data_IF_401593055984
#
_entry.id   IF_401593055984
#
_cell.length_a   1.000
_cell.length_b   1.000
_cell.length_c   1.000
_cell.angle_alpha   90.00
_cell.angle_beta   90.00
_cell.angle_gamma   90.00
#
_symmetry.space_group_name_H-M   'P 1'
#
loop_
_entity.id
_entity.type
_entity.pdbx_description
1 polymer ?
#
# COMPACT_ATOMS: atom_id res chain seq x y z
N UNK A 1 -7.31 70.48 -42.91
CA UNK A 1 -7.85 68.92 -42.30
C UNK A 1 -6.66 68.60 -41.70
N UNK A 2 -7.00 68.10 -39.81
CA UNK A 2 -5.77 67.80 -39.01
C UNK A 2 -5.29 65.78 -39.01
N UNK A 3 -4.56 65.63 -39.33
CA UNK A 3 -4.16 64.65 -39.45
C UNK A 3 -4.43 63.78 -38.21
N UNK A 4 -5.30 62.64 -38.12
CA UNK A 4 -5.59 61.90 -37.02
C UNK A 4 -4.29 61.25 -36.81
N UNK A 5 -3.61 60.49 -35.65
CA UNK A 5 -2.67 59.85 -34.71
C UNK A 5 -3.20 58.58 -34.31
N UNK A 6 -2.58 57.84 -34.75
CA UNK A 6 -3.02 56.22 -34.15
C UNK A 6 -2.69 56.10 -32.36
N UNK A 7 -4.02 55.57 -31.71
CA UNK A 7 -3.54 55.05 -30.35
C UNK A 7 -2.84 53.98 -30.24
N UNK A 8 -2.30 54.14 -29.23
CA UNK A 8 -1.23 52.86 -28.78
C UNK A 8 -1.67 51.58 -28.46
N UNK A 9 -1.45 50.45 -29.19
CA UNK A 9 -1.74 49.31 -28.78
C UNK A 9 -2.08 48.96 -27.30
N UNK A 10 -2.55 48.60 -27.07
CA UNK A 10 -2.88 47.83 -25.55
C UNK A 10 -2.02 46.46 -25.26
N UNK A 11 -0.56 46.82 -24.78
CA UNK A 11 0.36 45.78 -24.52
C UNK A 11 -0.33 44.54 -23.86
N UNK A 12 -0.20 43.19 -24.57
CA UNK A 12 -0.62 42.05 -23.86
C UNK A 12 0.30 41.63 -22.83
N UNK A 13 -0.54 41.63 -21.64
CA UNK A 13 0.41 41.22 -20.10
C UNK A 13 0.63 40.08 -20.26
N UNK A 14 2.49 39.48 -19.84
CA UNK A 14 2.45 38.09 -20.43
C UNK A 14 1.60 37.32 -19.32
N UNK A 15 1.36 35.94 -19.61
CA UNK A 15 0.92 35.05 -18.57
C UNK A 15 1.91 34.56 -17.50
N UNK A 16 1.14 35.54 -16.20
CA UNK A 16 1.67 35.17 -14.71
C UNK A 16 1.77 33.80 -14.45
N UNK A 17 2.62 32.78 -14.76
CA UNK A 17 3.05 32.03 -14.22
C UNK A 17 2.63 32.20 -12.62
N UNK A 18 1.61 31.40 -12.73
CA UNK A 18 0.77 30.44 -10.97
C UNK A 18 2.37 30.08 -10.73
N UNK A 19 3.06 30.77 -9.47
CA UNK A 19 4.16 29.77 -8.69
C UNK A 19 3.04 28.93 -7.92
N UNK A 20 3.13 27.41 -8.02
CA UNK A 20 2.09 26.12 -7.39
C UNK A 20 3.15 26.88 -6.28
N UNK A 21 2.42 27.12 -5.21
CA UNK A 21 2.59 27.36 -3.75
C UNK A 21 3.21 26.02 -3.46
N UNK A 22 4.32 26.10 -2.55
CA UNK A 22 4.79 25.13 -1.82
C UNK A 22 4.30 24.86 -0.34
N UNK A 23 3.59 23.13 -0.46
CA UNK A 23 3.09 22.41 0.44
C UNK A 23 3.89 22.43 1.70
N UNK A 24 4.04 23.03 2.82
CA UNK A 24 4.68 22.85 4.50
C UNK A 24 3.59 21.72 4.61
N UNK A 25 4.61 20.43 5.39
CA UNK A 25 4.67 19.67 6.33
C UNK A 25 5.56 19.67 6.97
N UNK A 26 5.22 18.79 8.43
CA UNK A 26 6.23 18.72 9.37
C UNK A 26 6.62 16.94 10.04
N UNK A 27 7.14 17.12 10.34
CA UNK A 27 7.76 15.74 10.44
C UNK A 27 7.92 14.62 9.25
N UNK A 28 8.59 13.39 9.75
CA UNK A 28 9.04 11.66 8.84
C UNK A 28 7.72 11.27 8.77
N UNK A 29 6.76 11.70 9.33
CA UNK A 29 5.76 10.98 8.51
C UNK A 29 4.91 11.29 7.61
N UNK A 30 4.85 10.10 6.69
CA UNK A 30 4.42 9.95 5.16
C UNK A 30 4.96 10.42 4.25
N UNK A 31 6.60 10.89 5.02
CA UNK A 31 7.61 10.89 3.59
C UNK A 31 7.35 10.47 2.24
N UNK A 32 7.06 9.09 2.01
CA UNK A 32 7.08 8.67 1.11
C UNK A 32 5.96 9.01 0.41
N UNK A 33 4.86 8.92 0.68
CA UNK A 33 3.60 9.06 0.29
C UNK A 33 3.46 10.90 -0.01
N UNK A 34 3.87 11.43 0.56
CA UNK A 34 3.99 12.87 0.35
C UNK A 34 4.69 12.97 -0.84
N UNK A 35 6.06 12.52 -0.93
CA UNK A 35 6.99 12.56 -2.06
C UNK A 35 6.37 11.78 -3.79
N UNK A 36 5.62 11.15 -3.60
CA UNK A 36 4.36 10.30 -4.76
C UNK A 36 3.40 11.34 -5.01
N UNK A 37 2.79 11.86 -3.73
CA UNK A 37 1.77 12.93 -4.35
C UNK A 37 2.14 14.16 -4.83
N UNK A 38 3.31 14.66 -4.06
CA UNK A 38 4.03 15.64 -5.26
C UNK A 38 4.31 15.73 -6.39
N UNK A 39 4.12 14.55 -6.66
CA UNK A 39 5.14 13.96 -8.28
C UNK A 39 3.82 13.69 -8.85
N UNK A 40 2.66 13.18 -9.11
CA UNK A 40 1.00 13.21 -9.32
C UNK A 40 0.72 14.34 -9.53
N UNK A 41 0.47 15.47 -8.46
CA UNK A 41 -0.06 16.76 -8.52
C UNK A 41 0.58 17.71 -8.73
N UNK A 42 2.25 17.59 -8.88
CA UNK A 42 3.37 18.56 -9.96
C UNK A 42 3.42 20.03 -8.60
N UNK A 43 2.73 19.52 -7.22
CA UNK A 43 3.36 20.95 -6.54
C UNK A 43 4.56 20.43 -5.60
N UNK A 44 5.34 21.29 -5.69
CA UNK A 44 6.26 21.71 -4.61
C UNK A 44 6.20 21.49 -3.02
N UNK A 45 6.93 20.38 -2.45
CA UNK A 45 6.58 20.26 -1.18
C UNK A 45 8.12 20.50 -0.17
N UNK A 46 7.74 21.25 0.75
CA UNK A 46 8.61 21.27 2.05
C UNK A 46 8.48 20.62 3.47
N UNK A 47 9.04 19.82 3.91
CA UNK A 47 8.75 18.52 4.81
C UNK A 47 10.41 19.60 6.26
N UNK A 48 9.88 19.89 7.07
CA UNK A 48 10.53 20.72 8.06
C UNK A 48 10.42 19.47 9.24
N UNK A 49 11.06 19.51 10.19
CA UNK A 49 11.38 19.40 11.66
C UNK A 49 11.54 17.39 11.67
N UNK A 50 12.21 16.89 10.90
CA UNK A 50 12.31 15.46 10.06
C UNK A 50 13.20 15.33 11.03
N UNK A 51 12.66 14.67 12.76
CA UNK A 51 14.06 13.92 14.10
C UNK A 51 14.52 14.83 14.39
N UNK A 52 14.49 16.55 14.56
CA UNK A 52 14.89 16.95 14.78
C UNK A 52 15.65 17.11 16.26
N UNK A 53 15.23 16.30 17.55
CA UNK A 53 15.90 15.54 19.42
C UNK A 53 15.89 14.20 18.68
N UNK A 54 16.29 13.34 17.89
CA UNK A 54 16.66 12.08 17.86
C UNK A 54 18.38 12.28 18.16
N UNK A 55 19.15 10.95 18.47
CA UNK A 55 20.41 11.35 19.16
C UNK A 55 20.90 10.89 17.22
N UNK A 56 20.07 10.72 15.76
CA UNK A 56 20.64 10.29 14.98
C UNK A 56 19.68 11.61 14.13
N UNK A 57 19.43 12.87 14.15
CA UNK A 57 18.86 13.98 13.88
C UNK A 57 18.75 13.87 11.99
N UNK A 58 17.45 13.91 11.63
CA UNK A 58 17.37 14.21 10.04
C UNK A 58 17.14 13.15 9.50
N UNK A 59 17.03 12.94 7.83
CA UNK A 59 16.67 11.73 7.12
C UNK A 59 17.67 10.85 7.49
N UNK A 60 17.03 9.43 7.39
CA UNK A 60 17.67 7.92 7.81
C UNK A 60 18.17 7.31 6.57
N UNK A 61 19.32 6.63 6.62
CA UNK A 61 19.63 6.01 4.89
C UNK A 61 18.77 5.32 3.97
N UNK A 62 17.89 4.49 4.61
CA UNK A 62 16.41 4.20 3.91
C UNK A 62 15.65 5.27 3.29
N UNK A 63 15.69 6.71 3.60
CA UNK A 63 14.98 7.74 3.43
C UNK A 63 15.53 8.10 1.73
N UNK A 64 16.80 8.33 2.33
CA UNK A 64 17.77 8.95 1.45
C UNK A 64 18.09 8.18 -0.10
N UNK A 65 17.81 6.54 0.57
CA UNK A 65 17.72 5.70 -0.74
C UNK A 65 16.69 6.13 -2.00
N UNK A 66 15.42 5.93 -0.56
CA UNK A 66 14.33 6.03 -1.45
C UNK A 66 14.25 7.47 -2.47
N UNK A 67 14.90 8.76 -1.75
CA UNK A 67 15.09 9.98 -2.80
C UNK A 67 15.72 9.25 -4.39
N UNK A 68 16.66 8.94 -4.07
CA UNK A 68 17.87 8.58 -4.79
C UNK A 68 17.11 8.00 -5.59
N UNK A 69 16.02 7.13 -5.30
CA UNK A 69 15.11 5.79 -6.37
C UNK A 69 14.00 6.74 -7.18
N UNK A 70 13.94 8.05 -6.05
CA UNK A 70 12.61 8.57 -6.97
C UNK A 70 13.49 9.85 -7.72
N UNK A 71 14.60 9.96 -7.87
CA UNK A 71 15.16 10.56 -8.93
C UNK A 71 15.59 9.94 -10.27
N UNK A 72 16.08 8.05 -9.75
CA UNK A 72 16.18 7.81 -11.07
C UNK A 72 14.98 7.62 -11.72
N UNK A 73 13.67 7.54 -10.85
CA UNK A 73 12.24 6.93 -11.72
C UNK A 73 11.84 8.94 -12.38
N UNK A 74 12.58 10.12 -12.37
CA UNK A 74 11.79 11.21 -12.94
C UNK A 74 12.88 11.91 -13.58
N UNK A 75 12.33 13.01 -13.88
CA UNK A 75 13.74 13.94 -14.32
C UNK A 75 13.17 15.40 -14.23
N UNK A 76 14.17 16.03 -13.92
CA UNK A 76 14.17 17.22 -13.54
C UNK A 76 13.44 17.72 -12.05
N UNK A 77 13.66 16.36 -11.52
CA UNK A 77 13.43 16.56 -10.17
C UNK A 77 14.30 17.27 -9.25
N UNK A 78 14.31 18.20 -8.60
CA UNK A 78 15.15 18.88 -7.78
C UNK A 78 14.66 18.62 -5.83
N UNK A 79 16.16 18.30 -5.28
CA UNK A 79 16.51 18.23 -4.01
C UNK A 79 17.15 18.96 -3.38
N UNK A 80 16.43 19.56 -2.21
CA UNK A 80 17.49 20.50 -1.34
C UNK A 80 17.04 19.96 0.28
N UNK A 81 18.55 19.27 0.56
CA UNK A 81 18.29 19.22 2.07
C UNK A 81 19.43 19.88 2.66
N UNK A 82 18.56 20.29 4.10
CA UNK A 82 19.75 20.74 4.80
C UNK A 82 20.74 20.36 5.56
N UNK A 83 21.84 20.78 5.97
CA UNK A 83 23.18 20.16 6.53
C UNK A 83 22.89 19.50 7.38
N UNK A 84 21.64 19.40 8.33
CA UNK A 84 21.06 18.19 9.46
C UNK A 84 20.39 16.95 8.94
N UNK A 85 19.87 17.30 7.39
CA UNK A 85 19.04 16.33 6.84
C UNK A 85 17.45 16.43 8.11
N UNK A 86 17.34 17.49 8.05
CA UNK A 86 16.23 18.01 9.59
C UNK A 86 15.49 18.76 7.80
N UNK A 87 14.97 19.01 7.27
CA UNK A 87 14.67 19.80 6.38
C UNK A 87 14.84 19.80 4.91
N UNK A 88 13.37 18.95 3.76
CA UNK A 88 13.78 19.06 2.55
C UNK A 88 12.62 19.57 1.87
N UNK A 89 13.30 20.08 0.95
CA UNK A 89 12.89 21.02 -0.37
C UNK A 89 12.53 20.06 -1.50
N UNK A 90 11.74 19.69 -1.94
CA UNK A 90 11.48 19.09 -2.81
C UNK A 90 10.68 19.54 -4.33
N UNK A 91 11.26 19.32 -5.48
CA UNK A 91 10.24 20.20 -6.53
C UNK A 91 10.28 18.87 -7.80
N UNK A 92 8.86 18.76 -7.59
CA UNK A 92 8.71 17.30 -8.52
C UNK A 92 9.11 17.68 -9.88
N UNK A 93 9.54 16.78 -10.69
CA UNK A 93 9.80 16.62 -12.22
C UNK A 93 8.69 16.12 -12.96
N UNK A 94 9.11 15.16 -14.37
CA UNK A 94 8.35 14.20 -14.60
C UNK A 94 8.28 12.97 -14.40
N UNK A 95 7.38 11.72 -14.33
CA UNK A 95 7.69 10.58 -14.59
C UNK A 95 8.56 9.62 -15.77
N UNK A 96 9.68 9.18 -15.60
CA UNK A 96 10.14 8.30 -17.03
C UNK A 96 9.33 7.40 -17.09
N UNK A 97 9.42 6.41 -15.97
CA UNK A 97 9.65 5.40 -16.30
C UNK A 97 11.07 4.49 -16.86
N UNK A 98 10.56 3.29 -17.11
CA UNK A 98 11.38 2.70 -18.30
C UNK A 98 12.39 1.48 -16.97
N UNK A 99 13.77 1.12 -17.57
CA UNK A 99 14.22 -0.02 -17.03
C UNK A 99 15.36 0.71 -15.56
N UNK A 100 14.76 0.09 -14.31
CA UNK A 100 15.86 1.19 -13.41
C UNK A 100 16.01 -0.13 -12.75
N UNK A 101 17.36 0.00 -11.68
CA UNK A 101 17.62 -1.06 -10.63
C UNK A 101 18.11 0.15 -9.68
N UNK A 102 17.59 -0.45 -8.21
CA UNK A 102 17.86 -0.05 -7.17
C UNK A 102 18.41 -0.65 -5.96
N UNK A 103 19.44 -0.96 -5.42
CA UNK A 103 19.38 -1.43 -4.19
C UNK A 103 19.02 -1.00 -3.22
N UNK A 104 18.16 -1.19 -2.47
CA UNK A 104 17.80 -1.19 -1.03
C UNK A 104 18.41 -1.24 0.31
N UNK A 105 19.04 -0.59 1.19
CA UNK A 105 19.55 -0.85 2.53
C UNK A 105 18.63 -1.87 3.21
N UNK A 106 19.25 -3.18 3.65
CA UNK A 106 18.92 -3.91 4.53
C UNK A 106 18.22 -3.37 6.13
N UNK A 107 18.01 -2.07 6.09
CA UNK A 107 16.85 -1.28 7.28
C UNK A 107 15.77 -1.78 7.32
N UNK A 108 15.27 -1.66 5.68
CA UNK A 108 13.88 -1.74 5.10
C UNK A 108 13.62 -3.14 4.18
N UNK A 109 12.79 -3.50 4.39
CA UNK A 109 12.15 -4.50 3.06
C UNK A 109 12.32 -3.60 2.01
N UNK A 110 12.21 -4.22 0.36
CA UNK A 110 11.74 -3.87 -0.63
C UNK A 110 10.50 -3.48 -0.59
N UNK A 111 9.73 -3.55 0.07
CA UNK A 111 8.42 -3.36 0.30
C UNK A 111 7.96 -1.71 0.40
N UNK A 112 8.71 -1.58 1.15
CA UNK A 112 8.81 -0.38 2.00
C UNK A 112 9.34 0.73 1.05
N UNK A 113 9.66 0.36 -0.51
CA UNK A 113 9.97 1.21 -1.56
C UNK A 113 9.43 1.19 -2.63
N UNK A 114 8.09 0.07 -2.84
CA UNK A 114 7.61 -0.78 -3.77
C UNK A 114 6.35 0.03 -3.63
N UNK A 115 5.86 -0.10 -2.25
CA UNK A 115 4.18 0.27 -1.97
C UNK A 115 4.08 1.56 -2.64
N UNK A 116 4.54 2.50 -2.11
CA UNK A 116 4.27 4.04 -2.61
C UNK A 116 4.15 3.88 -3.95
N UNK A 117 5.41 3.25 -4.83
CA UNK A 117 5.02 3.62 -5.93
C UNK A 117 4.13 3.20 -7.11
N UNK A 118 3.67 2.02 -6.27
CA UNK A 118 2.06 1.45 -6.65
C UNK A 118 1.16 2.22 -7.51
N UNK A 119 1.36 3.58 -7.14
CA UNK A 119 0.61 5.16 -7.21
C UNK A 119 1.06 5.83 -8.37
N UNK A 120 2.09 5.63 -8.17
CA UNK A 120 3.07 6.26 -9.19
C UNK A 120 3.42 5.82 -10.73
N UNK A 121 3.47 4.32 -10.46
CA UNK A 121 4.10 3.24 -12.02
C UNK A 121 3.23 3.48 -12.88
N UNK A 122 2.08 3.48 -12.71
CA UNK A 122 0.99 4.11 -13.97
C UNK A 122 0.90 5.31 -14.69
N UNK A 123 1.49 6.32 -14.13
CA UNK A 123 1.91 7.49 -14.79
C UNK A 123 3.33 7.89 -15.09
N UNK A 124 4.41 6.77 -15.84
CA UNK A 124 5.04 7.11 -16.50
C UNK A 124 5.16 7.32 -17.93
N UNK A 125 6.12 8.38 -18.32
CA UNK A 125 6.68 8.40 -19.53
C UNK A 125 6.34 6.84 -20.43
N UNK A 126 6.70 6.39 -20.20
CA UNK A 126 7.44 4.84 -20.62
C UNK A 126 6.96 3.52 -19.21
N UNK A 127 6.62 2.74 -20.03
CA UNK A 127 6.49 1.30 -19.11
C UNK A 127 7.64 1.03 -17.92
N UNK A 128 7.12 0.98 -17.39
CA UNK A 128 8.55 0.91 -16.03
C UNK A 128 8.40 -0.70 -15.95
N UNK A 129 10.12 -0.95 -15.58
CA UNK A 129 10.33 -2.21 -15.22
C UNK A 129 11.99 -2.18 -14.14
N UNK A 130 10.97 -1.93 -13.13
CA UNK A 130 12.07 -1.84 -11.48
C UNK A 130 12.56 -3.08 -11.11
N UNK A 131 13.30 -3.13 -11.06
CA UNK A 131 14.49 -4.00 -10.26
C UNK A 131 15.07 -3.91 -9.14
N UNK A 132 14.38 -4.81 -8.11
CA UNK A 132 14.66 -4.14 -6.48
C UNK A 132 15.20 -4.76 -5.95
N UNK A 133 16.46 -4.95 -5.55
CA UNK A 133 17.72 -5.59 -4.24
C UNK A 133 17.42 -5.45 -3.05
N UNK A 134 17.40 -6.14 -2.01
CA UNK A 134 17.29 -6.21 -0.78
C UNK A 134 16.74 -7.43 -0.34
N UNK A 135 15.77 -6.67 1.25
CA UNK A 135 15.07 -7.66 1.77
C UNK A 135 13.43 -7.75 1.66
N UNK A 136 13.36 -9.33 0.94
CA UNK A 136 11.77 -9.35 0.44
C UNK A 136 10.70 -9.55 1.08
N UNK A 137 11.00 -9.94 2.87
CA UNK A 137 10.26 -10.31 3.78
C UNK A 137 10.96 -9.64 4.94
N UNK A 138 10.22 -8.96 5.78
CA UNK A 138 10.58 -8.62 7.27
C UNK A 138 9.25 -8.59 8.07
N UNK A 139 9.47 -8.48 9.42
CA UNK A 139 8.02 -8.23 9.68
C UNK A 139 7.68 -6.67 10.49
N UNK A 140 8.07 -6.03 9.31
CA UNK A 140 7.58 -4.41 9.60
C UNK A 140 6.82 -3.93 8.14
N UNK A 141 7.04 -4.39 7.09
CA UNK A 141 6.62 -3.58 5.81
C UNK A 141 5.98 -4.62 5.08
N UNK A 142 5.23 -4.30 4.34
CA UNK A 142 4.25 -5.33 3.15
C UNK A 142 4.84 -6.19 2.91
N UNK A 143 5.38 -7.29 2.95
CA UNK A 143 6.29 -8.38 1.98
C UNK A 143 5.74 -8.17 0.49
N UNK A 144 6.77 -8.65 -0.06
CA UNK A 144 6.89 -8.48 -1.86
C UNK A 144 5.73 -9.62 -2.48
N UNK A 145 5.28 -10.51 -1.15
CA UNK A 145 3.87 -11.49 -1.53
C UNK A 145 2.85 -10.78 -1.35
N UNK A 146 2.63 -10.29 -0.62
CA UNK A 146 1.66 -9.62 0.14
C UNK A 146 1.25 -8.47 -0.89
N UNK A 147 2.50 -7.70 -1.49
CA UNK A 147 2.08 -6.56 -2.29
C UNK A 147 1.96 -7.43 -3.37
N UNK A 148 2.07 -8.18 -3.98
CA UNK A 148 1.54 -9.38 -5.22
C UNK A 148 0.25 -9.84 -5.57
N UNK A 149 -0.10 -10.23 -4.17
CA UNK A 149 -1.41 -10.77 -3.83
C UNK A 149 -2.06 -10.04 -3.91
N UNK A 150 -2.42 -8.72 -2.96
CA UNK A 150 -3.28 -8.10 -2.47
C UNK A 150 -3.17 -6.50 -3.71
N UNK A 151 -2.05 -5.81 -3.12
CA UNK A 151 -1.46 -4.63 -3.95
C UNK A 151 -1.81 -4.58 -5.26
N UNK A 152 -1.32 -5.34 -6.10
CA UNK A 152 -1.63 -5.37 -7.80
C UNK A 152 -2.92 -5.57 -8.00
N UNK A 153 -3.64 -6.28 -7.10
CA UNK A 153 -5.08 -6.57 -7.43
C UNK A 153 -5.52 -5.41 -7.42
N UNK A 154 -5.70 -4.78 -6.51
CA UNK A 154 -6.31 -3.50 -5.83
C UNK A 154 -5.99 -2.29 -7.06
N UNK A 155 -4.75 -1.94 -7.39
CA UNK A 155 -4.07 -1.27 -8.74
C UNK A 155 -4.80 -1.74 -9.80
N UNK A 156 -4.83 -3.25 -10.29
CA UNK A 156 -5.10 -3.26 -11.58
C UNK A 156 -6.86 -3.40 -11.80
N UNK A 157 -7.61 -3.26 -10.61
CA UNK A 157 -8.79 -2.87 -10.82
C UNK A 157 -9.08 -1.02 -11.91
N UNK A 158 -8.06 -0.67 -11.66
CA UNK A 158 -8.21 1.00 -11.93
C UNK A 158 -7.38 1.02 -13.35
N UNK A 159 -6.86 -0.18 -13.72
CA UNK A 159 -6.22 -0.01 -15.03
C UNK A 159 -6.49 -0.65 -16.19
N UNK A 160 -6.93 -0.07 -17.46
CA UNK A 160 -7.22 -1.01 -18.41
C UNK A 160 -6.27 -1.67 -19.25
N UNK A 161 -5.41 -1.83 -18.45
CA UNK A 161 -4.09 -2.93 -19.32
C UNK A 161 -3.75 -3.63 -18.62
N UNK A 162 -3.34 -4.91 -19.31
CA UNK A 162 -2.64 -6.29 -18.64
C UNK A 162 -1.20 -5.82 -18.80
N UNK A 163 -0.45 -6.71 -17.46
CA UNK A 163 1.05 -6.84 -18.07
C UNK A 163 1.85 -5.98 -16.43
N UNK A 164 0.57 -5.76 -15.85
CA UNK A 164 1.09 -5.11 -14.38
C UNK A 164 1.60 -6.57 -13.64
N UNK A 165 2.83 -7.07 -13.36
CA UNK A 165 3.22 -8.10 -12.27
C UNK A 165 4.58 -7.64 -11.52
N UNK A 166 4.46 -8.28 -10.69
CA UNK A 166 5.56 -8.42 -9.54
C UNK A 166 6.16 -10.38 -9.24
N UNK A 167 7.71 -10.22 -9.79
CA UNK A 167 7.99 -11.37 -10.21
C UNK A 167 9.28 -10.82 -8.87
N UNK A 168 9.51 -12.40 -8.14
CA UNK A 168 9.92 -12.31 -7.23
C UNK A 168 11.41 -13.85 -7.66
N UNK A 169 12.40 -12.70 -8.02
CA UNK A 169 13.64 -14.03 -8.61
C UNK A 169 14.59 -14.42 -7.29
N UNK A 170 14.61 -13.77 -6.51
CA UNK A 170 15.17 -13.95 -5.23
C UNK A 170 14.58 -13.60 -4.11
N UNK A 171 14.67 -14.21 -3.46
CA UNK A 171 13.90 -14.04 -1.79
C UNK A 171 15.35 -13.82 -0.86
N UNK A 172 14.97 -12.68 0.32
CA UNK A 172 15.83 -12.34 1.14
C UNK A 172 15.15 -12.19 2.46
N UNK A 173 15.55 -12.55 3.45
CA UNK A 173 15.55 -12.06 4.90
C UNK A 173 16.50 -11.16 5.73
N UNK A 174 15.82 -10.47 6.52
CA UNK A 174 16.74 -10.14 7.36
C UNK A 174 18.14 -10.66 8.35
N UNK A 175 19.40 -10.41 8.79
CA UNK A 175 19.38 -9.13 8.11
C UNK A 175 20.59 -8.97 7.08
N UNK A 176 20.60 -10.00 6.58
CA UNK A 176 21.71 -9.80 5.19
C UNK A 176 21.10 -9.52 3.58
N UNK A 177 19.69 -9.81 4.00
CA UNK A 177 19.12 -9.82 2.24
C UNK A 177 19.32 -10.41 1.38
N UNK A 178 19.57 -9.92 0.25
CA UNK A 178 20.21 -10.67 -0.94
C UNK A 178 19.13 -10.95 -1.76
N UNK A 179 17.52 -10.57 -1.53
CA UNK A 179 16.79 -11.23 -2.55
C UNK A 179 16.83 -9.91 -3.62
N UNK A 180 16.01 -10.56 -4.70
CA UNK A 180 15.65 -9.81 -5.88
C UNK A 180 14.16 -9.94 -6.42
N UNK A 181 13.62 -8.91 -6.58
CA UNK A 181 12.28 -8.67 -7.60
C UNK A 181 12.21 -7.55 -8.44
N UNK A 182 11.62 -7.86 -9.31
CA UNK A 182 11.02 -7.30 -10.72
C UNK A 182 9.75 -6.66 -10.81
N UNK A 183 9.58 -5.51 -10.55
CA UNK A 183 8.25 -4.85 -10.66
C UNK A 183 7.81 -4.14 -12.41
N UNK A 184 6.99 -4.57 -12.84
CA UNK A 184 6.45 -3.85 -14.08
C UNK A 184 5.41 -3.47 -13.94
N UNK A 185 5.05 -2.25 -15.12
CA UNK A 185 3.70 -1.84 -14.92
C UNK A 185 3.75 -0.96 -16.47
N UNK A 186 2.78 -1.43 -17.10
CA UNK A 186 2.34 -0.28 -18.46
C UNK A 186 1.96 1.16 -17.92
N UNK A 187 2.72 2.12 -18.64
CA UNK A 187 2.47 3.35 -18.78
C UNK A 187 0.30 3.54 -19.46
N UNK A 188 0.25 4.18 -18.67
CA UNK A 188 -1.36 4.36 -18.86
C UNK A 188 -1.29 6.13 -18.97
N UNK A 189 -2.64 6.72 -19.79
CA UNK A 189 -3.18 8.13 -20.30
C UNK A 189 -3.81 8.37 -18.67
N UNK A 190 -4.99 7.34 -18.45
CA UNK A 190 -5.52 7.59 -17.71
C UNK A 190 -6.07 6.35 -16.61
N UNK A 191 -6.64 6.10 -15.95
CA UNK A 191 -7.20 5.39 -15.36
C UNK A 191 -8.51 5.38 -15.02
N UNK A 192 -9.60 3.85 -14.84
CA UNK A 192 -10.72 3.79 -15.25
C UNK A 192 -11.37 5.35 -14.29
N UNK A 193 -12.59 5.45 -14.31
CA UNK A 193 -13.55 6.44 -13.78
C UNK A 193 -15.04 5.68 -13.70
N UNK A 194 -15.70 6.03 -12.37
CA UNK A 194 -16.97 5.86 -11.96
C UNK A 194 -17.15 4.51 -11.21
N UNK A 195 -15.70 4.16 -10.42
CA UNK A 195 -15.20 3.27 -9.59
C UNK A 195 -16.67 2.92 -8.80
N UNK A 196 -17.27 1.73 -8.90
CA UNK A 196 -18.15 1.40 -7.52
C UNK A 196 -17.40 0.18 -6.85
N UNK A 197 -16.63 0.11 -5.29
CA UNK A 197 -16.53 -0.81 -4.85
C UNK A 197 -17.16 -0.69 -3.71
N UNK A 198 -18.50 -1.31 -3.60
CA UNK A 198 -19.57 -1.47 -2.27
C UNK A 198 -19.69 -2.46 -1.71
N UNK A 199 -19.58 -3.83 -2.62
CA UNK A 199 -20.44 -4.81 -2.56
C UNK A 199 -19.22 -5.95 -1.85
N UNK A 200 -19.40 -5.88 -0.21
CA UNK A 200 -18.58 -6.94 -0.01
C UNK A 200 -18.67 -8.55 -0.52
N UNK A 201 -19.71 -8.74 -0.61
CA UNK A 201 -20.03 -10.48 -1.27
C UNK A 201 -19.77 -11.14 0.07
N UNK A 202 -19.71 -12.42 0.09
CA UNK A 202 -19.36 -13.76 0.92
C UNK A 202 -17.93 -13.81 0.63
N UNK A 203 -17.22 -14.28 1.71
CA UNK A 203 -15.56 -14.92 2.05
C UNK A 203 -16.09 -16.41 0.97
N UNK A 204 -15.31 -16.75 -0.11
CA UNK A 204 -15.94 -18.09 -1.10
C UNK A 204 -14.24 -18.62 -1.02
N UNK A 205 -13.50 -17.79 -0.53
CA UNK A 205 -12.20 -18.98 -0.74
C UNK A 205 -11.07 -17.99 -0.18
N UNK A 206 -9.85 -18.94 0.29
CA UNK A 206 -8.04 -18.19 1.03
C UNK A 206 -7.38 -19.38 -0.07
N UNK A 207 -6.15 -18.19 -0.14
CA UNK A 207 -5.19 -18.67 -1.10
C UNK A 207 -3.92 -18.03 -0.02
N UNK A 208 -2.73 -18.66 -0.35
CA UNK A 208 -1.53 -18.24 0.54
C UNK A 208 -0.19 -18.33 -0.14
N UNK A 209 0.67 -18.45 0.51
CA UNK A 209 1.80 -18.65 0.07
C UNK A 209 2.68 -18.87 1.30
N UNK A 210 3.09 -19.87 1.66
CA UNK A 210 4.05 -20.19 2.67
C UNK A 210 5.48 -20.54 2.37
N UNK A 211 6.50 -19.32 2.60
CA UNK A 211 7.58 -19.93 1.77
C UNK A 211 9.11 -20.14 3.41
N UNK A 212 9.86 -20.46 2.77
CA UNK A 212 11.09 -21.11 3.41
C UNK A 212 12.33 -20.88 2.84
N UNK A 213 13.55 -20.11 3.50
CA UNK A 213 14.49 -20.11 2.68
C UNK A 213 15.44 -20.10 3.93
N UNK A 214 16.54 -20.38 3.34
CA UNK A 214 17.81 -21.41 3.77
C UNK A 214 17.54 -22.22 5.51
N UNK A 215 16.25 -22.89 5.29
CA UNK A 215 15.88 -23.32 6.46
C UNK A 215 15.12 -24.61 5.89
N UNK A 216 14.37 -25.54 6.62
CA UNK A 216 13.74 -26.90 6.38
C UNK A 216 12.70 -26.47 5.23
N UNK A 217 12.21 -27.21 4.21
CA UNK A 217 11.26 -27.28 3.91
C UNK A 217 9.82 -27.41 5.13
N UNK A 218 10.26 -28.43 5.55
CA UNK A 218 8.93 -29.13 6.89
C UNK A 218 8.66 -27.03 7.52
N UNK A 219 9.67 -26.50 7.64
CA UNK A 219 8.59 -25.15 8.80
C UNK A 219 7.83 -24.66 7.74
N UNK A 220 7.71 -24.29 6.73
CA UNK A 220 6.78 -23.99 5.59
C UNK A 220 4.94 -25.00 5.51
N UNK A 221 5.43 -26.89 6.11
CA UNK A 221 5.27 -27.18 5.68
C UNK A 221 4.16 -27.05 7.21
N UNK A 222 4.52 -26.95 8.29
CA UNK A 222 3.64 -26.55 9.78
C UNK A 222 3.27 -25.40 9.63
N UNK A 223 3.70 -24.26 9.14
CA UNK A 223 3.00 -23.34 8.91
C UNK A 223 1.63 -23.65 8.39
N UNK A 224 1.98 -24.45 7.44
CA UNK A 224 0.46 -24.33 6.29
C UNK A 224 -0.78 -24.81 7.04
N UNK A 225 0.12 -25.78 8.28
CA UNK A 225 -0.77 -26.96 8.87
C UNK A 225 -1.51 -26.47 9.39
N UNK A 226 -1.11 -25.89 10.91
CA UNK A 226 -1.43 -25.08 11.85
C UNK A 226 -2.58 -23.51 11.16
N UNK A 227 -2.02 -23.34 10.05
CA UNK A 227 -3.17 -22.13 9.26
C UNK A 227 -3.99 -22.39 9.32
N UNK A 228 -4.08 -23.76 8.80
CA UNK A 228 -5.06 -24.17 8.26
C UNK A 228 -6.11 -25.19 9.32
N UNK A 229 -5.75 -25.06 10.56
CA UNK A 229 -6.39 -26.26 11.63
C UNK A 229 -7.24 -25.12 12.16
N UNK A 230 -7.40 -23.65 11.92
CA UNK A 230 -7.67 -22.70 12.76
C UNK A 230 -9.58 -22.41 11.25
N UNK A 231 -8.13 -22.39 10.30
CA UNK A 231 -9.50 -21.23 9.16
C UNK A 231 -10.09 -22.63 8.50
N UNK A 232 -10.12 -24.07 8.72
CA UNK A 232 -11.40 -24.76 7.92
C UNK A 232 -11.82 -24.90 8.63
N UNK A 233 -12.63 -24.64 10.05
CA UNK A 233 -13.49 -23.94 10.84
C UNK A 233 -14.60 -23.09 9.99
N UNK A 234 -14.21 -22.41 9.43
CA UNK A 234 -15.14 -21.19 8.37
C UNK A 234 -15.01 -21.35 7.37
N UNK A 235 -14.11 -21.98 6.09
CA UNK A 235 -14.15 -21.72 4.85
C UNK A 235 -13.52 -23.16 4.51
N UNK A 236 -14.22 -23.69 3.93
CA UNK A 236 -13.69 -25.09 3.37
C UNK A 236 -12.93 -24.62 2.24
N UNK A 237 -12.62 -24.08 1.35
CA UNK A 237 -12.06 -23.60 -0.04
C UNK A 237 -10.38 -23.40 0.20
N UNK A 238 -9.59 -23.59 0.96
CA UNK A 238 -8.44 -23.28 1.41
C UNK A 238 -7.10 -24.00 0.86
N UNK A 239 -6.37 -23.24 -0.15
CA UNK A 239 -5.10 -23.90 -0.71
C UNK A 239 -3.75 -22.65 -0.41
N UNK A 240 -2.70 -23.17 0.10
CA UNK A 240 -1.72 -22.51 0.59
C UNK A 240 -0.58 -23.08 -0.06
N UNK A 241 -0.07 -22.15 -0.71
CA UNK A 241 0.86 -23.06 -1.56
C UNK A 241 2.35 -22.76 -0.75
N UNK A 242 3.34 -23.95 -0.89
CA UNK A 242 4.61 -23.76 0.04
C UNK A 242 5.93 -23.56 -1.26
N UNK A 243 6.42 -22.30 -1.25
CA UNK A 243 8.11 -21.99 -1.94
C UNK A 243 8.78 -22.06 -1.25
N UNK A 244 9.54 -22.63 -2.05
CA UNK A 244 11.12 -22.91 -0.72
C UNK A 244 12.62 -22.66 -1.61
N UNK A 245 13.21 -21.89 -1.48
CA UNK A 245 14.34 -21.48 -2.14
C UNK A 245 15.60 -21.94 -1.96
N UNK A 246 16.65 -22.56 -2.24
CA UNK A 246 17.64 -22.89 -2.42
C UNK A 246 18.99 -22.18 -2.57
N UNK A 247 19.58 -22.77 -2.50
CA UNK A 247 20.95 -22.21 -3.05
C UNK A 247 21.60 -20.38 -3.62
N UNK A 248 21.43 -19.91 -4.37
CA UNK A 248 21.41 -18.54 -4.77
C UNK A 248 20.45 -17.70 -4.56
N UNK A 249 19.40 -18.29 -5.02
CA UNK A 249 17.92 -17.27 -5.35
C UNK A 249 17.35 -17.85 -4.02
N UNK A 250 18.30 -18.33 -2.56
CA UNK A 250 17.63 -18.25 -1.36
C UNK A 250 18.38 -16.85 -0.24
N UNK A 251 18.55 -15.97 -1.00
CA UNK A 251 19.08 -14.99 -0.70
C UNK A 251 20.48 -15.29 0.74
N UNK A 252 21.22 -14.22 1.76
CA UNK A 252 21.83 -14.89 2.72
C UNK A 252 21.41 -14.93 3.98
N UNK A 253 19.90 -14.67 4.40
CA UNK A 253 19.72 -15.16 5.75
C UNK A 253 18.37 -16.48 5.71
N UNK A 254 19.09 -17.09 7.04
CA UNK A 254 17.29 -18.07 7.31
C UNK A 254 16.14 -17.42 7.30
N UNK A 255 15.40 -17.81 6.87
CA UNK A 255 13.80 -17.57 7.46
C UNK A 255 12.54 -17.90 7.00
N UNK A 256 11.23 -17.77 7.33
CA UNK A 256 9.90 -18.27 6.99
C UNK A 256 8.80 -17.14 7.28
N UNK A 257 8.03 -17.83 6.24
CA UNK A 257 6.84 -16.56 6.05
C UNK A 257 5.46 -17.80 5.72
N UNK A 258 4.44 -16.42 6.25
CA UNK A 258 3.30 -17.13 5.28
C UNK A 258 2.73 -15.64 5.23
N UNK A 259 1.82 -15.11 3.69
CA UNK A 259 0.87 -14.53 3.67
C UNK A 259 -0.48 -15.36 2.91
N UNK A 260 -1.90 -15.10 3.87
CA UNK A 260 -3.18 -15.09 3.26
C UNK A 260 -3.72 -14.35 2.77
N UNK A 261 -4.57 -14.71 1.53
CA UNK A 261 -5.53 -13.69 0.76
C UNK A 261 -6.86 -14.39 0.76
N UNK A 262 -7.94 -13.99 1.94
CA UNK A 262 -9.25 -14.14 1.85
C UNK A 262 -9.54 -13.69 0.52
N UNK A 263 -10.22 -14.12 -0.61
CA UNK A 263 -11.26 -13.52 -1.82
C UNK A 263 -12.44 -13.67 -1.65
N UNK A 264 -13.70 -12.87 -1.58
CA UNK A 264 -15.06 -13.08 -1.47
C UNK A 264 -15.58 -13.44 -2.80
N UNK A 265 -16.87 -13.63 -3.05
CA UNK A 265 -17.71 -13.51 -4.43
C UNK A 265 -18.01 -12.18 -5.16
N UNK A 266 -17.54 -11.16 -5.07
CA UNK A 266 -17.80 -10.10 -5.13
C UNK A 266 -15.91 -9.50 -5.59
N UNK A 267 -15.21 -10.15 -5.46
CA UNK A 267 -13.70 -10.11 -5.83
C UNK A 267 -12.91 -9.27 -4.58
N UNK A 268 -13.86 -9.14 -3.64
CA UNK A 268 -12.91 -7.96 -2.43
C UNK A 268 -11.70 -9.35 -2.00
N UNK A 269 -10.68 -8.49 -1.44
CA UNK A 269 -9.41 -9.42 -1.06
C UNK A 269 -8.76 -8.33 0.36
N UNK A 270 -8.88 -9.83 1.27
CA UNK A 270 -8.19 -9.43 2.84
C UNK A 270 -7.15 -9.99 2.73
N UNK A 271 -6.07 -9.60 2.80
CA UNK A 271 -5.07 -10.11 3.74
C UNK A 271 -4.35 -9.98 4.84
N UNK A 272 -3.70 -11.39 5.13
CA UNK A 272 -2.48 -11.01 6.43
C UNK A 272 -1.33 -11.87 6.33
N UNK A 273 -0.15 -11.32 6.37
CA UNK A 273 0.91 -11.92 6.66
C UNK A 273 1.83 -11.66 8.15
N UNK A 274 2.18 -13.21 8.22
CA UNK A 274 3.47 -12.93 9.59
C UNK A 274 4.79 -13.81 8.91
N UNK A 275 6.20 -13.40 9.28
CA UNK A 275 7.29 -13.75 9.86
C UNK A 275 7.56 -14.14 10.28
N UNK A 276 9.07 -14.96 10.60
CA UNK A 276 9.70 -14.93 11.53
C UNK A 276 11.03 -14.42 11.73
N UNK A 277 10.83 -13.27 11.26
CA UNK A 277 11.71 -12.16 11.33
C UNK A 277 11.64 -11.50 12.37
N UNK A 278 12.50 -10.81 13.09
CA UNK A 278 12.61 -9.94 14.43
C UNK A 278 11.81 -8.59 14.52
N UNK A 279 10.72 -8.13 15.34
CA UNK A 279 10.14 -7.02 15.08
C UNK A 279 11.57 -6.12 15.09
N UNK A 280 10.62 -4.87 14.69
CA UNK A 280 11.68 -3.67 14.41
C UNK A 280 11.98 -3.68 16.21
N UNK A 281 13.54 -2.97 16.08
CA UNK A 281 13.57 -2.40 17.49
C UNK A 281 13.21 -0.80 18.02
N UNK A 282 12.76 -0.46 18.83
CA UNK A 282 12.48 0.79 18.51
C UNK A 282 13.79 1.80 18.45
N UNK A 283 14.11 2.78 17.97
CA UNK A 283 15.09 3.66 18.45
C UNK A 283 16.06 3.62 19.80
N UNK A 284 17.29 3.58 19.69
CA UNK A 284 17.89 3.18 20.67
C UNK A 284 17.59 2.27 21.92
N UNK A 285 17.11 1.24 21.19
CA UNK A 285 16.71 0.05 22.42
C UNK A 285 18.42 -1.10 22.43
N UNK A 286 18.55 -1.28 23.49
CA UNK A 286 19.87 -2.23 23.81
C UNK A 286 20.09 -3.04 22.15
N UNK A 287 20.89 -3.40 21.66
CA UNK A 287 21.34 -5.04 21.32
C UNK A 287 20.01 -6.20 21.90
N UNK A 288 19.67 -6.55 20.99
CA UNK A 288 18.18 -7.70 21.55
C UNK A 288 19.02 -8.87 21.89
N UNK A 289 19.01 -9.53 23.41
CA UNK A 289 18.73 -10.52 23.49
C UNK A 289 18.39 -11.87 22.25
N UNK A 290 19.28 -12.56 22.26
CA UNK A 290 19.62 -13.87 20.30
C UNK A 290 18.38 -13.77 20.32
N UNK A 291 17.45 -12.58 19.30
CA UNK A 291 16.30 -13.23 18.69
C UNK A 291 15.81 -14.69 18.69
N UNK A 292 14.57 -15.21 19.46
CA UNK A 292 14.36 -16.76 18.99
C UNK A 292 13.63 -16.76 17.99
N UNK A 293 13.22 -17.06 16.72
CA UNK A 293 12.03 -16.80 15.90
C UNK A 293 10.93 -17.80 16.54
N UNK A 294 10.07 -17.04 16.32
CA UNK A 294 8.33 -17.69 16.85
C UNK A 294 7.97 -19.26 15.80
N UNK A 295 7.93 -19.97 16.56
CA UNK A 295 7.99 -21.62 16.65
C UNK A 295 6.58 -21.54 15.34
N UNK A 296 6.48 -22.39 13.58
CA UNK A 296 6.19 -22.20 13.00
C UNK A 296 4.52 -22.37 13.09
N UNK A 297 4.35 -22.92 14.23
CA UNK A 297 2.59 -23.32 14.34
C UNK A 297 1.93 -22.51 15.05
N UNK A 298 2.97 -21.55 15.65
CA UNK A 298 2.24 -20.48 16.98
C UNK A 298 1.98 -18.76 15.14
N UNK A 299 2.95 -18.94 14.41
CA UNK A 299 3.31 -18.36 13.44
C UNK A 299 2.05 -18.72 12.48
N UNK A 300 1.51 -19.72 11.99
CA UNK A 300 0.47 -19.90 11.08
C UNK A 300 -0.83 -19.61 12.26
N UNK A 301 -0.92 -19.97 13.30
CA UNK A 301 -2.15 -19.68 14.05
C UNK A 301 -2.29 -18.16 13.73
N UNK A 302 -1.26 -17.31 14.21
CA UNK A 302 -1.33 -15.57 14.36
C UNK A 302 -1.83 -15.60 12.87
N UNK A 303 -1.50 -15.76 11.97
CA UNK A 303 -1.56 -15.29 10.65
C UNK A 303 -3.01 -15.46 10.27
N UNK A 304 -3.79 -16.59 10.67
CA UNK A 304 -4.78 -17.42 10.49
C UNK A 304 -6.17 -16.25 11.35
N UNK A 305 -5.62 -15.56 12.24
CA UNK A 305 -6.00 -14.91 13.50
C UNK A 305 -6.27 -13.36 12.96
N UNK A 306 -5.24 -13.45 12.30
CA UNK A 306 -4.94 -11.51 11.77
C UNK A 306 -5.99 -11.86 10.55
N UNK A 307 -5.82 -12.74 9.88
CA UNK A 307 -6.70 -13.02 8.46
C UNK A 307 -8.42 -12.55 9.00
N UNK A 308 -8.90 -13.51 9.95
CA UNK A 308 -9.99 -13.42 10.49
C UNK A 308 -10.36 -12.18 10.89
N UNK A 309 -9.53 -11.45 11.67
CA UNK A 309 -9.98 -10.14 12.47
C UNK A 309 -9.61 -9.17 11.30
N UNK A 310 -9.13 -9.51 10.23
CA UNK A 310 -9.71 -8.14 8.90
C UNK A 310 -10.74 -8.62 8.24
N UNK A 311 -11.24 -9.94 8.09
CA UNK A 311 -12.54 -10.28 7.48
C UNK A 311 -13.98 -10.18 8.26
N UNK A 312 -13.43 -9.71 9.73
CA UNK A 312 -14.06 -9.14 10.69
C UNK A 312 -14.30 -7.88 10.93
N UNK A 313 -13.56 -7.43 10.40
CA UNK A 313 -13.72 -5.46 10.33
C UNK A 313 -14.44 -5.41 9.23
N UNK A 314 -14.49 -6.33 7.86
CA UNK A 314 -15.77 -5.79 7.07
C UNK A 314 -14.91 -4.87 5.83
N UNK A 315 -15.64 -3.77 5.12
CA UNK A 315 -15.24 -3.24 4.00
C UNK A 315 -14.67 -4.38 2.87
N UNK A 316 -14.46 -3.56 1.42
CA UNK A 316 -14.14 -4.09 0.26
C UNK A 316 -12.73 -4.24 0.31
N UNK A 317 -11.57 -3.23 1.12
CA UNK A 317 -10.53 -3.19 1.09
C UNK A 317 -9.68 -3.47 2.11
N UNK A 318 -8.71 -4.03 2.71
CA UNK A 318 -8.16 -4.08 3.63
C UNK A 318 -6.88 -2.92 3.98
N UNK A 319 -6.74 -2.72 5.40
CA UNK A 319 -6.09 -1.54 5.69
C UNK A 319 -4.88 -1.26 5.47
N UNK A 320 -4.11 -2.37 4.83
CA UNK A 320 -2.81 -2.54 3.91
C UNK A 320 -2.77 -1.51 2.73
N UNK A 321 -4.37 -1.43 1.76
CA UNK A 321 -4.34 -0.75 0.79
C UNK A 321 -5.25 0.32 0.42
N UNK A 322 -6.10 0.94 2.08
CA UNK A 322 -7.42 2.09 1.82
C UNK A 322 -6.63 3.41 1.22
N UNK A 323 -5.00 3.20 1.60
CA UNK A 323 -4.42 4.77 0.88
C UNK A 323 -4.15 4.64 -0.49
N UNK A 324 -3.98 3.04 -0.93
CA UNK A 324 -4.11 2.62 -2.64
C UNK A 324 -5.00 3.26 -3.23
N UNK A 325 -5.91 2.88 -2.89
CA UNK A 325 -7.40 3.15 -3.29
C UNK A 325 -7.90 4.20 -3.62
N UNK A 326 -7.73 4.79 -2.16
CA UNK A 326 -8.30 6.23 -2.46
C UNK A 326 -7.97 7.33 -2.92
N UNK A 327 -6.57 6.79 -2.82
CA UNK A 327 -5.27 8.16 -3.87
C UNK A 327 -5.87 7.67 -5.65
N UNK A 328 -6.00 6.10 -5.91
CA UNK A 328 -6.50 6.07 -7.14
C UNK A 328 -7.99 6.46 -7.57
N UNK A 329 -9.10 6.43 -6.81
CA UNK A 329 -9.96 7.10 -6.60
C UNK A 329 -9.95 8.91 -6.95
N UNK A 330 -9.41 9.29 -5.90
CA UNK A 330 -8.75 10.92 -6.40
C UNK A 330 -8.42 10.95 -7.92
N UNK A 331 -7.60 10.28 -8.23
CA UNK A 331 -7.07 10.55 -9.68
C UNK A 331 -7.61 10.07 -10.55
N UNK A 332 -8.73 9.19 -10.20
CA UNK A 332 -9.69 8.77 -11.35
C UNK A 332 -10.47 10.17 -12.05
N UNK A 333 -11.40 9.95 -13.25
CA UNK A 333 -12.26 10.69 -14.46
C UNK A 333 -12.96 11.87 -13.42
N UNK A 334 -13.41 12.63 -13.89
CA UNK A 334 -14.49 13.66 -13.52
C UNK A 334 -16.06 12.92 -13.07
N UNK A 335 -15.76 11.66 -12.25
CA UNK A 335 -16.86 10.71 -12.01
C UNK A 335 -17.01 10.53 -10.48
N UNK A 336 -18.31 10.08 -9.90
CA UNK A 336 -18.22 9.70 -8.54
C UNK A 336 -17.77 8.40 -8.57
N UNK A 337 -16.49 8.13 -7.41
CA UNK A 337 -15.75 7.40 -7.22
C UNK A 337 -16.48 6.66 -6.16
N UNK A 338 -16.43 5.32 -5.46
CA UNK A 338 -17.59 5.21 -4.44
C UNK A 338 -16.49 3.69 -3.76
N UNK A 339 -16.37 4.03 -2.43
CA UNK A 339 -15.68 2.77 -2.02
C UNK A 339 -15.94 2.05 -0.56
N UNK A 340 -16.43 0.86 -0.11
CA UNK A 340 -16.79 0.83 1.23
C UNK A 340 -15.61 0.29 2.41
N UNK A 341 -15.22 0.77 2.99
CA UNK A 341 -14.27 0.44 4.02
C UNK A 341 -14.56 0.21 5.52
N UNK A 342 -13.76 -1.09 6.23
CA UNK A 342 -14.50 -1.06 7.67
C UNK A 342 -13.34 -0.09 8.45
N UNK A 343 -13.99 -0.26 9.50
CA UNK A 343 -13.61 0.61 10.78
C UNK A 343 -13.09 0.00 11.72
N UNK A 344 -11.93 0.29 12.86
CA UNK A 344 -11.78 1.35 12.71
C UNK A 344 -10.44 1.52 12.10
N UNK A 345 -9.99 3.45 11.64
CA UNK A 345 -9.35 4.06 10.99
C UNK A 345 -8.32 4.10 11.66
N UNK A 346 -6.73 3.70 10.86
CA UNK A 346 -5.75 4.11 11.31
C UNK A 346 -5.37 6.03 11.51
N UNK A 347 -4.50 6.06 12.08
CA UNK A 347 -4.16 7.50 12.50
C UNK A 347 -3.37 7.41 10.92
N UNK A 348 -2.59 6.93 10.06
CA UNK A 348 -1.76 6.70 8.98
C UNK A 348 -3.13 7.41 8.03
N UNK A 349 -4.23 6.30 7.95
CA UNK A 349 -4.85 7.10 6.73
C UNK A 349 -5.71 8.12 7.24
N UNK A 350 -6.11 8.23 8.30
CA UNK A 350 -6.67 9.53 8.10
C UNK A 350 -5.87 11.04 8.36
N UNK A 351 -4.42 10.94 8.32
CA UNK A 351 -3.44 11.34 7.26
C UNK A 351 -3.55 11.63 5.97
N UNK A 352 -3.21 10.60 5.19
CA UNK A 352 -3.55 10.46 3.93
C UNK A 352 -4.28 11.02 3.52
N UNK A 353 -5.64 11.00 4.21
CA UNK A 353 -7.13 11.50 3.62
C UNK A 353 -6.65 12.56 3.46
N UNK A 354 -6.10 13.56 4.58
CA UNK A 354 -5.50 15.29 4.45
C UNK A 354 -4.86 15.42 3.81
N UNK A 355 -3.72 14.70 3.51
CA UNK A 355 -2.62 14.78 2.25
C UNK A 355 -3.52 14.88 0.77
N UNK A 356 -4.31 13.78 0.82
CA UNK A 356 -5.08 14.34 -0.89
C UNK A 356 -5.96 15.22 -0.60
N UNK A 357 -6.71 15.87 0.01
CA UNK A 357 -7.40 16.81 0.34
C UNK A 357 -5.73 18.12 0.12
N UNK A 358 -4.71 18.20 0.71
CA UNK A 358 -3.85 19.58 0.62
C UNK A 358 -3.45 19.08 -1.07
N UNK A 359 -2.98 18.32 -1.86
CA UNK A 359 -2.58 18.38 -2.79
C UNK A 359 -3.41 18.36 -3.76
N UNK A 360 -4.76 18.03 -3.85
CA UNK A 360 -5.78 17.41 -4.90
C UNK A 360 -6.82 18.84 -4.94
N UNK A 361 -7.23 18.45 -3.40
CA UNK A 361 -8.31 19.72 -2.86
C UNK A 361 -9.70 19.02 -3.01
N UNK A 362 -9.61 17.44 -3.34
CA UNK A 362 -10.77 16.74 -3.06
C UNK A 362 -11.10 16.64 -1.54
N UNK A 363 -12.10 16.19 -1.37
CA UNK A 363 -12.77 15.65 -0.13
C UNK A 363 -13.92 14.37 -0.19
N UNK A 364 -13.63 13.35 0.76
CA UNK A 364 -14.55 12.38 0.66
C UNK A 364 -15.66 12.80 1.59
N UNK A 365 -17.03 12.36 0.84
CA UNK A 365 -18.31 12.54 1.67
C UNK A 365 -17.96 10.81 2.40
N UNK A 366 -18.30 10.99 3.45
CA UNK A 366 -17.72 9.57 4.07
C UNK A 366 -19.56 9.23 5.00
N UNK A 367 -19.70 8.16 4.86
CA UNK A 367 -21.50 7.93 4.77
C UNK A 367 -21.46 6.65 6.05
N UNK A 368 -21.89 6.33 7.44
CA UNK A 368 -21.98 4.87 8.03
C UNK A 368 -22.85 4.06 6.93
N UNK A 369 -22.44 2.71 6.93
CA UNK A 369 -23.34 1.77 6.68
C UNK A 369 -24.06 1.20 7.79
N UNK A 370 -25.51 1.27 8.06
CA UNK A 370 -26.44 1.02 8.77
C UNK A 370 -26.55 -0.13 8.50
N UNK A 371 -26.00 -1.13 9.48
CA UNK A 371 -26.78 -2.39 8.94
C UNK A 371 -28.05 -2.37 8.66
N UNK A 372 -28.74 -3.27 7.82
CA UNK A 372 -30.45 -3.38 8.04
C UNK A 372 -30.35 -4.48 9.25
N UNK A 373 -31.78 -3.69 10.09
CA UNK A 373 -32.77 -4.78 11.10
C UNK A 373 -32.50 -5.75 10.51
N UNK A 374 -32.41 -7.21 11.19
CA UNK A 374 -32.34 -8.54 10.82
C UNK A 374 -34.16 -8.64 10.54
N UNK A 375 -34.52 -9.14 9.13
CA UNK A 375 -35.61 -9.28 9.03
C UNK A 375 -36.97 -9.75 10.39
N UNK A 376 -37.64 -9.34 10.99
CA UNK A 376 -38.58 -9.50 11.59
C UNK A 376 -38.71 -11.12 11.14
N UNK A 377 -38.56 -12.20 12.47
CA UNK A 377 -38.94 -13.61 12.39
C UNK A 377 -40.51 -13.60 12.43
N UNK A 378 -40.92 -13.72 10.87
CA UNK A 378 -42.56 -13.62 11.08
C UNK A 378 -42.96 -15.49 11.61
N UNK A 379 -43.33 -15.31 13.05
CA UNK A 379 -43.94 -16.69 13.28
C UNK A 379 -44.24 -17.76 12.41
N UNK A 380 -43.31 -18.35 12.16
CA UNK A 380 -43.96 -19.72 12.28
C UNK A 380 -43.07 -21.11 13.09
N UNK A 381 -44.02 -21.64 13.23
CA UNK A 381 -43.74 -22.92 14.37
C UNK A 381 -42.73 -23.84 13.13
N UNK A 382 -41.58 -24.70 13.93
CA UNK A 382 -41.08 -25.56 13.60
C UNK A 382 -39.34 -25.74 13.93
N UNK A 383 -39.26 -26.62 14.90
CA UNK A 383 -38.26 -27.51 14.77
C UNK A 383 -36.81 -27.14 15.01
N UNK A 384 -35.94 -26.78 15.72
CA UNK A 384 -34.67 -27.34 16.29
C UNK A 384 -33.76 -27.09 15.18
N UNK A 385 -32.64 -26.31 14.46
CA UNK A 385 -31.43 -26.75 14.40
C UNK A 385 -30.39 -25.34 14.68
N UNK A 386 -29.19 -25.66 15.94
CA UNK A 386 -28.11 -25.34 15.45
C UNK A 386 -27.75 -23.70 16.24
N UNK A 387 -28.21 -23.32 17.17
CA UNK A 387 -27.79 -22.15 17.52
C UNK A 387 -26.12 -22.73 18.09
N UNK A 388 -25.46 -22.09 17.14
CA UNK A 388 -23.95 -22.35 17.42
C UNK A 388 -23.35 -20.68 17.63
N UNK A 389 -23.53 -20.34 19.36
CA UNK A 389 -23.28 -19.64 19.97
C UNK A 389 -21.66 -19.85 19.84
N UNK A 390 -21.09 -18.66 20.04
CA UNK A 390 -19.33 -18.83 20.61
C UNK A 390 -19.92 -18.90 21.60
N UNK A 391 -20.07 -19.35 22.62
CA UNK A 391 -20.18 -19.04 24.12
C UNK A 391 -18.39 -19.66 24.55
N UNK A 392 -17.48 -18.41 24.87
CA UNK A 392 -17.17 -19.06 26.24
C UNK A 392 -15.48 -17.97 26.01
N UNK A 393 -15.58 -17.43 27.09
CA UNK A 393 -14.38 -16.50 27.61
C UNK A 393 -14.65 -14.88 27.86
N UNK A 394 -15.16 -14.41 28.64
CA UNK A 394 -14.91 -12.74 29.57
C UNK A 394 -15.61 -11.79 28.49
N UNK A 395 -16.27 -11.81 28.68
CA UNK A 395 -17.16 -10.25 29.07
C UNK A 395 -16.40 -8.97 27.90
N UNK A 396 -16.47 -9.22 26.99
CA UNK A 396 -16.48 -8.09 25.98
C UNK A 396 -17.50 -7.54 24.93
N UNK A 397 -18.26 -7.53 24.94
CA UNK A 397 -19.85 -7.66 23.65
C UNK A 397 -18.67 -6.94 22.74
N UNK A 398 -18.18 -7.60 21.38
CA UNK A 398 -17.88 -6.97 20.27
C UNK A 398 -18.48 -5.88 19.81
N UNK A 399 -18.14 -4.95 19.95
CA UNK A 399 -18.69 -3.81 19.04
C UNK A 399 -18.85 -4.37 17.17
N UNK A 400 -20.22 -3.96 16.90
CA UNK A 400 -20.33 -4.32 15.25
C UNK A 400 -19.67 -3.63 14.16
N UNK A 401 -19.07 -4.05 13.73
CA UNK A 401 -17.85 -3.67 12.81
C UNK A 401 -18.64 -2.46 11.98
N UNK A 402 -17.67 -1.66 12.35
CA UNK A 402 -18.84 -0.18 11.42
C UNK A 402 -18.32 -0.32 10.23
N UNK A 403 -18.65 -0.29 8.93
CA UNK A 403 -17.96 0.12 7.89
C UNK A 403 -18.73 1.64 7.12
N UNK A 404 -17.93 1.95 6.41
CA UNK A 404 -18.41 3.33 5.93
C UNK A 404 -17.90 3.77 4.28
N UNK A 405 -19.32 3.73 3.65
CA UNK A 405 -18.84 4.64 2.09
C UNK A 405 -18.06 5.83 2.17
N UNK A 406 -16.80 5.67 1.29
CA UNK A 406 -16.33 6.55 0.92
C UNK A 406 -16.36 7.33 -0.50
N UNK A 407 -17.08 8.22 -0.31
CA UNK A 407 -17.25 9.03 -2.21
C UNK A 407 -16.75 10.04 -2.50
N UNK A 408 -16.02 10.24 -3.51
CA UNK A 408 -15.55 11.36 -4.05
C UNK A 408 -15.54 11.81 -5.60
N UNK A 409 -15.54 12.98 -6.34
CA UNK A 409 -15.66 12.92 -7.20
C UNK A 409 -13.96 12.77 -7.83
N UNK A 410 -13.50 12.30 -8.78
CA UNK A 410 -12.26 12.30 -9.36
C UNK A 410 -11.26 13.58 -9.80
N UNK A 411 -10.34 13.70 -10.26
CA UNK A 411 -9.88 14.93 -10.32
C UNK A 411 -9.69 15.30 -12.37
N UNK A 412 -10.14 14.26 -12.91
CA UNK A 412 -10.12 13.81 -14.21
C UNK A 412 -8.17 14.26 -14.46
N UNK A 413 -7.54 13.10 -13.78
CA UNK A 413 -5.80 13.14 -13.72
C UNK A 413 -5.68 12.08 -15.08
N UNK A 414 -4.77 12.96 -15.82
CA UNK A 414 -4.53 12.71 -17.26
C UNK A 414 -2.56 12.50 -17.22
N UNK A 415 -2.05 11.32 -17.67
CA UNK A 415 -0.79 11.54 -18.00
C UNK A 415 -0.23 12.42 -19.15
N UNK A 416 -0.19 13.39 -19.20
CA UNK A 416 0.63 14.56 -20.43
C UNK A 416 1.87 14.16 -20.12
N UNK A 417 2.91 13.10 -19.95
CA UNK A 417 3.52 12.97 -20.03
C UNK A 417 3.67 11.50 -21.24
N UNK A 418 2.44 10.64 -21.35
CA UNK A 418 2.20 9.65 -22.32
C UNK A 418 1.98 10.50 -23.96
N UNK A 419 2.65 10.39 -24.59
CA UNK A 419 2.07 10.75 -25.81
C UNK A 419 0.70 9.70 -26.35
N UNK A 420 -0.20 10.28 -27.21
CA UNK A 420 -1.05 9.74 -27.63
C UNK A 420 -0.94 9.17 -29.01
N UNK A 421 -0.47 8.00 -28.28
CA UNK A 421 -0.61 6.80 -30.00
C UNK A 421 -1.25 7.07 -30.63
#
# INVERSE_FOLDING_TARGET
MPSRRPAPSAGSKPPTSSSSRVLAFTGQAHLRHRLVLSLLSRRPIRIDGIRPDDDQPGLQPHEVSFLRLVEKLTQGSRLEISYTGTSLLFHPGTIQGGSVTHQCPNERGVGWYLEPLLALAPFGKKDLNLTLRGITTDGRDASVDTIRTSGLPHLAMFLDVEGVELRITKRGHPPLGGGEVTFTCPSVRAIKSGFDFTNVGRIAKIRGIAHSVRVSPQLANRLVASARSVLNRYIPDIYIYTDVYRGEDSGKSPGYAITLVASSTSHVLHSAEASSCPPPLPAGAPPAERFIPPVPEDLGIQVARLLLDEIRRGGCVDRGWEWLVTTLLVLGGEDVGRVMLGGPFEAFFIEHLRDLKAFFGTTFKIKPVVAAPPPASGEDDGEEDVEMAVANGGGNKAEPAEAYVFSCVGTGFTNTAKRAG
#
